data_IF_794708695965
#
_entry.id   IF_794708695965
#
_cell.length_a   1.000
_cell.length_b   1.000
_cell.length_c   1.000
_cell.angle_alpha   90.00
_cell.angle_beta   90.00
_cell.angle_gamma   90.00
#
_symmetry.space_group_name_H-M   'P 1'
#
loop_
_entity.id
_entity.type
_entity.pdbx_description
1 polymer ?
#
# COMPACT_ATOMS: atom_id res chain seq x y z
N UNK A 1 14.13 21.61 1.44
CA UNK A 1 13.41 21.48 3.06
C UNK A 1 11.55 21.34 3.07
N UNK A 2 11.37 21.19 1.96
CA UNK A 2 10.18 20.56 2.38
C UNK A 2 9.72 19.00 2.70
N UNK A 3 11.00 17.95 2.94
CA UNK A 3 10.94 16.53 3.62
C UNK A 3 10.65 16.95 5.32
N UNK A 4 10.58 18.27 5.93
CA UNK A 4 10.54 17.97 7.68
C UNK A 4 9.73 18.40 8.18
N UNK A 5 8.27 18.85 7.23
CA UNK A 5 6.79 19.05 7.96
C UNK A 5 6.14 18.05 7.96
N UNK A 6 6.21 17.30 7.58
CA UNK A 6 5.57 15.57 7.87
C UNK A 6 5.11 15.17 8.82
N UNK A 7 6.09 15.16 9.94
CA UNK A 7 5.79 14.66 11.57
C UNK A 7 5.18 15.47 12.62
N UNK A 8 4.80 16.52 12.00
CA UNK A 8 3.78 17.93 12.92
C UNK A 8 2.70 17.84 13.10
N UNK A 9 1.48 17.88 14.06
CA UNK A 9 0.44 17.77 14.07
C UNK A 9 -0.03 19.13 13.87
N UNK A 10 0.01 19.90 12.27
CA UNK A 10 -0.39 21.18 11.83
C UNK A 10 -2.03 21.41 12.89
N UNK A 11 -1.39 22.82 14.02
CA UNK A 11 -2.80 23.29 14.49
C UNK A 11 -3.17 24.65 13.61
N UNK A 12 -4.16 24.55 12.91
CA UNK A 12 -4.62 26.08 12.53
C UNK A 12 -6.43 26.53 13.07
N UNK A 13 -6.26 26.95 14.57
CA UNK A 13 -7.12 27.38 14.92
C UNK A 13 -7.21 26.35 16.02
N UNK A 14 -8.78 26.01 16.36
CA UNK A 14 -8.85 25.02 17.14
C UNK A 14 -9.02 23.80 16.44
N UNK A 15 -8.33 23.67 15.38
CA UNK A 15 -8.55 22.34 14.74
C UNK A 15 -7.13 22.00 14.57
N UNK A 16 -6.70 20.64 15.07
CA UNK A 16 -5.78 19.91 15.26
C UNK A 16 -5.65 18.28 14.20
N UNK A 17 -4.66 18.04 13.29
CA UNK A 17 -4.86 17.60 12.49
C UNK A 17 -3.50 16.39 12.63
N UNK A 18 -3.52 14.75 12.78
CA UNK A 18 -2.40 14.13 12.84
C UNK A 18 -2.36 12.66 11.96
N UNK A 19 -1.87 12.64 11.59
CA UNK A 19 -1.19 10.77 10.69
C UNK A 19 -1.52 9.87 11.03
N UNK A 20 -2.35 9.11 10.85
CA UNK A 20 -2.37 7.74 11.11
C UNK A 20 -2.73 6.43 10.39
N UNK A 21 -2.03 5.57 10.84
CA UNK A 21 -2.57 4.40 9.75
C UNK A 21 -4.10 3.43 10.37
N UNK A 22 -4.95 3.79 9.63
CA UNK A 22 -6.28 2.61 9.73
C UNK A 22 -6.11 1.35 9.38
N UNK A 23 -6.58 0.66 10.18
CA UNK A 23 -6.44 -1.01 10.29
C UNK A 23 -7.47 -1.25 9.73
N UNK A 24 -8.18 -1.37 10.83
CA UNK A 24 -9.83 -2.26 10.35
C UNK A 24 -11.11 -0.80 11.39
N UNK A 25 -12.30 -1.45 10.78
CA UNK A 25 -13.33 -0.59 11.53
C UNK A 25 -14.44 -2.13 11.64
N UNK A 26 -14.23 -2.78 12.93
CA UNK A 26 -15.64 -3.10 13.41
C UNK A 26 -16.61 -2.49 14.41
N UNK A 27 -18.13 -3.31 13.74
CA UNK A 27 -19.26 -2.89 14.83
C UNK A 27 -19.17 -4.06 15.87
N UNK A 28 -19.36 -3.38 17.01
CA UNK A 28 -19.47 -4.33 18.60
C UNK A 28 -20.62 -4.91 18.75
N UNK A 29 -20.61 -5.54 17.88
CA UNK A 29 -22.31 -6.43 17.95
C UNK A 29 -21.91 -7.98 19.15
N UNK A 30 -22.75 -7.84 20.09
CA UNK A 30 -23.25 -8.98 21.18
C UNK A 30 -23.29 -10.11 20.35
N UNK A 31 -23.78 -10.39 19.10
CA UNK A 31 -24.47 -11.77 19.31
C UNK A 31 -22.97 -12.00 18.09
N UNK A 32 -22.21 -11.23 17.56
CA UNK A 32 -21.10 -11.84 17.17
C UNK A 32 -20.20 -11.96 17.99
N UNK A 33 -20.24 -11.63 19.77
CA UNK A 33 -19.32 -11.99 20.63
C UNK A 33 -18.51 -10.72 20.71
N UNK A 34 -18.79 -9.32 19.81
CA UNK A 34 -17.67 -8.35 20.02
C UNK A 34 -18.25 -7.31 20.83
N UNK A 35 -17.91 -7.31 22.13
CA UNK A 35 -18.82 -6.60 22.42
C UNK A 35 -17.47 -5.42 23.34
N UNK A 36 -16.08 -5.90 23.20
CA UNK A 36 -15.23 -4.68 24.08
C UNK A 36 -14.08 -5.05 23.13
N UNK A 37 -13.28 -3.41 23.96
CA UNK A 37 -11.90 -3.57 22.74
C UNK A 37 -11.07 -4.84 22.79
N UNK A 38 -11.27 -5.09 23.95
CA UNK A 38 -9.95 -6.62 23.63
C UNK A 38 -10.79 -7.73 22.71
N UNK A 39 -12.17 -7.70 22.13
CA UNK A 39 -12.10 -8.96 21.86
C UNK A 39 -12.32 -7.98 19.80
N UNK A 40 -12.65 -6.74 20.03
CA UNK A 40 -11.68 -6.53 18.78
C UNK A 40 -10.62 -6.37 18.31
N UNK A 41 -9.24 -6.38 19.39
CA UNK A 41 -8.31 -6.50 19.17
C UNK A 41 -7.87 -8.11 18.93
N UNK A 42 -8.75 -9.03 19.52
CA UNK A 42 -8.32 -10.72 19.17
C UNK A 42 -8.79 -10.91 17.42
N UNK A 43 -9.90 -10.01 16.96
CA UNK A 43 -10.49 -9.86 15.40
C UNK A 43 -9.41 -9.50 14.83
N UNK A 44 -8.53 -8.20 15.18
CA UNK A 44 -7.67 -7.18 14.70
C UNK A 44 -6.31 -8.73 14.52
N UNK A 45 -5.84 -9.31 15.45
CA UNK A 45 -4.84 -10.10 15.60
C UNK A 45 -5.09 -11.24 14.56
N UNK A 46 -6.00 -11.89 14.61
CA UNK A 46 -6.35 -13.01 13.74
C UNK A 46 -6.58 -12.33 12.17
N UNK A 47 -7.24 -11.22 11.71
CA UNK A 47 -6.92 -10.50 10.45
C UNK A 47 -5.79 -10.30 10.23
N UNK A 48 -4.86 -10.06 10.65
CA UNK A 48 -3.22 -9.97 10.57
C UNK A 48 -2.77 -11.08 10.32
N UNK A 49 -2.65 -12.25 11.30
CA UNK A 49 -2.61 -13.46 10.99
C UNK A 49 -2.83 -14.34 9.71
N UNK A 50 -4.29 -14.02 9.34
CA UNK A 50 -5.21 -14.20 8.04
C UNK A 50 -4.57 -13.36 6.84
N UNK A 51 -3.53 -12.52 6.78
CA UNK A 51 -3.43 -11.56 5.93
C UNK A 51 -4.08 -10.38 5.53
N UNK A 52 -5.31 -10.20 6.23
CA UNK A 52 -6.54 -9.46 5.65
C UNK A 52 -6.67 -7.97 6.14
N UNK A 53 -5.51 -7.63 6.76
CA UNK A 53 -5.73 -6.17 7.33
C UNK A 53 -5.14 -5.48 6.03
N UNK A 54 -5.62 -4.54 6.41
CA UNK A 54 -5.29 -3.55 4.98
C UNK A 54 -5.01 -1.63 5.51
N UNK A 55 -3.61 -1.92 5.81
CA UNK A 55 -3.34 -0.35 6.29
C UNK A 55 -3.23 0.45 5.32
N UNK A 56 -4.34 1.45 6.16
CA UNK A 56 -4.45 2.86 4.91
C UNK A 56 -4.12 4.29 6.02
N UNK A 57 -2.88 4.45 5.09
CA UNK A 57 -2.94 5.68 5.64
C UNK A 57 -3.45 7.50 5.67
N UNK A 58 -4.24 8.14 6.59
CA UNK A 58 -5.03 9.08 6.40
C UNK A 58 -4.46 10.13 7.59
N UNK A 59 -5.60 11.26 7.32
CA UNK A 59 -5.09 11.99 8.56
C UNK A 59 -6.44 11.78 9.39
N UNK A 60 -6.17 11.74 10.48
CA UNK A 60 -7.43 12.21 11.74
C UNK A 60 -7.71 13.71 12.27
N UNK A 61 -8.45 14.21 12.07
CA UNK A 61 -8.91 15.86 12.22
C UNK A 61 -9.56 15.30 13.17
N UNK A 62 -9.22 16.47 14.08
CA UNK A 62 -10.25 16.79 15.69
C UNK A 62 -10.52 18.70 15.80
N UNK A 63 -11.91 18.67 15.15
CA UNK A 63 -12.33 20.03 15.59
C UNK A 63 -13.40 20.35 16.48
N UNK A 64 -13.82 21.25 17.11
CA UNK A 64 -14.16 21.74 18.18
C UNK A 64 -15.99 20.88 18.09
N UNK A 65 -16.41 20.20 17.46
CA UNK A 65 -18.09 19.56 17.62
C UNK A 65 -17.87 18.33 16.52
N UNK A 66 -16.79 18.22 16.46
CA UNK A 66 -16.29 16.76 14.98
C UNK A 66 -15.15 16.13 15.03
N UNK A 67 -15.23 14.71 14.79
CA UNK A 67 -13.92 14.16 14.04
C UNK A 67 -14.20 14.12 13.07
N UNK A 68 -12.87 14.03 11.57
CA UNK A 68 -13.24 13.71 10.26
C UNK A 68 -11.82 13.07 10.02
N UNK A 69 -12.33 11.55 9.51
CA UNK A 69 -10.81 11.14 8.58
C UNK A 69 -10.90 11.86 6.76
N UNK A 70 -9.77 12.28 7.17
CA UNK A 70 -9.63 12.51 5.65
C UNK A 70 -8.35 11.97 4.88
N UNK A 71 -8.17 12.06 3.24
CA UNK A 71 -7.60 10.97 2.58
C UNK A 71 -5.84 12.02 2.80
N UNK A 72 -5.03 11.54 2.97
CA UNK A 72 -3.90 11.99 3.03
C UNK A 72 -3.29 12.78 1.93
N UNK A 73 -3.55 12.52 0.74
CA UNK A 73 -2.82 13.00 -0.73
C UNK A 73 -3.92 14.40 -0.91
N UNK A 74 -4.99 13.45 -1.15
CA UNK A 74 -5.90 14.97 -1.65
C UNK A 74 -7.02 15.93 -0.55
N UNK A 75 -6.77 15.63 0.52
CA UNK A 75 -7.17 15.80 1.81
C UNK A 75 -9.19 15.54 1.76
N UNK A 76 -9.54 15.16 0.97
CA UNK A 76 -11.01 14.46 0.60
C UNK A 76 -11.57 14.04 2.01
N UNK A 77 -12.70 14.79 2.33
CA UNK A 77 -12.99 13.97 3.27
C UNK A 77 -13.96 12.90 3.09
N UNK A 78 -12.81 11.56 3.82
CA UNK A 78 -14.13 10.08 3.67
C UNK A 78 -14.96 9.95 4.81
N UNK A 79 -14.76 10.06 6.23
CA UNK A 79 -16.00 10.30 7.29
C UNK A 79 -15.87 11.30 7.94
N UNK A 80 -17.04 11.91 8.41
CA UNK A 80 -17.05 12.62 9.62
C UNK A 80 -18.07 12.03 10.40
N UNK A 81 -17.66 12.82 11.76
CA UNK A 81 -18.40 12.36 13.17
C UNK A 81 -19.06 13.35 14.03
N UNK A 82 -19.69 13.10 14.46
CA UNK A 82 -19.97 14.57 15.89
C UNK A 82 -19.12 13.79 17.10
N UNK A 83 -18.46 14.96 17.78
CA UNK A 83 -17.42 14.34 18.59
C UNK A 83 -18.64 14.01 19.88
N UNK A 84 -19.61 14.21 19.96
CA UNK A 84 -20.44 13.65 21.01
C UNK A 84 -20.91 12.25 20.92
N UNK A 85 -20.99 11.38 19.92
CA UNK A 85 -20.53 10.38 19.28
C UNK A 85 -19.71 9.43 20.12
N UNK A 86 -18.32 10.11 20.05
CA UNK A 86 -17.64 9.26 20.57
C UNK A 86 -17.82 8.70 22.15
N UNK A 87 -17.81 7.41 22.86
CA UNK A 87 -17.73 6.73 24.11
C UNK A 87 -16.84 6.51 24.41
N UNK A 88 -15.61 6.08 23.96
CA UNK A 88 -14.47 6.02 24.23
C UNK A 88 -13.23 6.63 23.16
N UNK A 89 -12.31 6.55 23.71
CA UNK A 89 -10.96 6.62 22.58
C UNK A 89 -9.67 6.37 24.18
N UNK A 90 -9.17 5.46 23.47
CA UNK A 90 -8.80 4.72 24.29
C UNK A 90 -7.04 4.30 23.77
N UNK A 91 -5.71 4.50 23.98
CA UNK A 91 -4.07 3.97 23.55
C UNK A 91 -4.35 2.58 24.17
N UNK A 92 -4.19 1.37 23.15
CA UNK A 92 -3.84 -0.23 23.59
C UNK A 92 -2.55 -0.29 23.11
N UNK A 93 -2.04 -1.29 23.96
CA UNK A 93 -1.04 -2.22 23.57
C UNK A 93 -1.13 -2.94 22.39
N UNK A 94 -0.56 -3.27 21.17
CA UNK A 94 -0.93 -4.44 20.26
C UNK A 94 0.15 -5.12 20.44
N UNK A 95 0.01 -6.26 19.83
CA UNK A 95 1.23 -7.40 19.81
C UNK A 95 2.78 -6.66 19.31
N UNK A 96 3.90 -7.42 19.40
CA UNK A 96 4.74 -7.69 18.48
C UNK A 96 4.72 -6.80 16.97
N UNK A 97 3.89 -7.22 16.62
CA UNK A 97 3.47 -7.17 14.96
C UNK A 97 2.96 -5.99 14.67
N UNK A 98 1.92 -5.16 15.28
CA UNK A 98 0.88 -4.14 15.33
C UNK A 98 1.92 -2.86 15.87
N UNK A 99 2.59 -3.36 17.00
CA UNK A 99 2.73 -2.03 18.07
C UNK A 99 1.85 -1.08 18.25
N UNK A 100 1.76 -0.07 18.86
CA UNK A 100 1.00 0.68 19.88
C UNK A 100 -0.46 1.10 18.41
N UNK A 101 -1.70 1.00 19.40
CA UNK A 101 -2.95 1.13 18.83
C UNK A 101 -3.57 2.65 19.50
N UNK A 102 -4.43 2.95 18.44
CA UNK A 102 -5.53 3.90 18.71
C UNK A 102 -6.53 3.18 18.62
N UNK A 103 -7.48 3.15 19.87
CA UNK A 103 -8.92 2.44 19.69
C UNK A 103 -9.84 3.79 19.80
N UNK A 104 -11.18 4.12 18.78
CA UNK A 104 -11.90 5.07 19.12
C UNK A 104 -13.83 4.67 18.57
N UNK A 105 -14.18 4.33 20.28
CA UNK A 105 -15.31 3.86 19.69
C UNK A 105 -16.55 5.04 19.54
N UNK A 106 -17.25 4.57 18.27
CA UNK A 106 -18.39 5.71 17.92
C UNK A 106 -19.97 5.36 17.78
N UNK A 107 -20.73 5.52 18.62
CA UNK A 107 -22.30 5.19 18.79
C UNK A 107 -22.93 6.58 18.15
N UNK A 108 -23.23 6.26 16.76
CA UNK A 108 -24.15 6.57 15.94
C UNK A 108 -25.35 6.71 16.90
N UNK A 109 -26.37 7.41 16.85
CA UNK A 109 -27.85 7.44 17.53
C UNK A 109 -28.53 6.60 16.74
N UNK A 110 -28.29 6.44 15.08
CA UNK A 110 -29.27 5.78 14.25
C UNK A 110 -29.19 4.06 14.46
N UNK A 111 -27.53 3.73 14.61
CA UNK A 111 -26.97 2.81 14.56
C UNK A 111 -27.76 1.85 15.54
N UNK A 112 -27.84 0.58 15.69
CA UNK A 112 -28.01 -0.28 16.89
C UNK A 112 -26.64 -0.48 17.71
N UNK A 113 -25.77 -0.93 17.08
CA UNK A 113 -24.33 -0.96 17.54
C UNK A 113 -23.42 0.06 17.49
N UNK A 114 -22.01 0.39 18.35
CA UNK A 114 -21.58 0.91 18.66
C UNK A 114 -20.38 0.57 17.37
N UNK A 115 -19.69 1.55 16.50
CA UNK A 115 -18.53 0.68 16.16
C UNK A 115 -17.17 1.38 16.67
N UNK A 116 -16.35 0.48 16.73
CA UNK A 116 -14.41 0.56 17.13
C UNK A 116 -13.86 0.84 15.83
N UNK A 117 -12.68 2.14 15.72
CA UNK A 117 -11.98 2.39 14.53
C UNK A 117 -10.45 1.71 15.58
N UNK A 118 -10.17 1.26 14.51
CA UNK A 118 -8.92 0.76 15.45
C UNK A 118 -7.39 1.14 13.93
N UNK A 119 -6.24 2.20 14.95
CA UNK A 119 -5.25 2.55 13.98
C UNK A 119 -4.32 2.77 14.72
N UNK A 120 -3.22 2.47 14.00
CA UNK A 120 -1.65 2.24 14.00
C UNK A 120 -1.30 3.57 13.96
N UNK A 121 -0.45 4.24 15.17
CA UNK A 121 0.38 5.19 15.40
C UNK A 121 1.59 5.08 15.57
N UNK A 122 2.79 6.00 15.94
CA UNK A 122 4.33 6.03 16.55
C UNK A 122 3.78 6.56 18.11
N UNK A 123 4.68 6.01 18.76
CA UNK A 123 4.75 6.90 20.05
C UNK A 123 5.53 8.05 20.03
N UNK A 124 5.44 9.50 20.79
CA UNK A 124 4.19 9.73 21.36
C UNK A 124 2.75 9.87 21.11
N UNK A 125 2.37 10.18 19.87
CA UNK A 125 1.22 11.17 18.57
C UNK A 125 0.18 9.99 19.74
N UNK A 126 0.08 8.99 19.96
CA UNK A 126 -1.06 7.96 20.27
C UNK A 126 -1.72 8.54 21.38
N UNK A 127 -0.47 8.72 22.46
CA UNK A 127 -1.28 9.85 23.75
C UNK A 127 -1.84 10.90 23.43
N UNK A 128 -1.18 11.89 22.10
CA UNK A 128 -1.74 13.43 22.54
C UNK A 128 -2.83 13.37 21.25
N UNK A 129 -2.65 12.22 20.91
CA UNK A 129 -4.57 12.14 19.86
C UNK A 129 -5.59 11.95 20.99
N UNK A 130 -5.08 11.22 21.66
CA UNK A 130 -6.38 10.60 22.98
C UNK A 130 -6.61 11.79 23.92
N UNK A 131 -5.36 12.47 24.19
CA UNK A 131 -5.97 13.77 25.25
C UNK A 131 -6.49 14.56 24.30
N UNK A 132 -6.02 14.94 23.22
CA UNK A 132 -7.14 15.98 22.26
C UNK A 132 -8.12 15.47 22.07
N UNK A 133 -8.89 14.66 21.34
CA UNK A 133 -10.40 13.78 21.53
C UNK A 133 -10.97 13.66 22.75
N UNK A 134 -10.24 13.58 23.93
CA UNK A 134 -10.56 13.24 25.21
C UNK A 134 -10.99 14.58 26.22
N UNK A 135 -10.52 15.49 25.57
CA UNK A 135 -10.65 16.86 25.96
C UNK A 135 -11.52 17.96 24.93
N UNK A 136 -11.63 17.42 23.75
CA UNK A 136 -13.15 18.16 23.22
C UNK A 136 -14.12 17.36 22.98
N UNK A 137 -14.21 16.22 23.52
CA UNK A 137 -15.56 15.71 24.13
C UNK A 137 -15.53 16.23 25.35
N UNK A 138 -14.99 16.15 26.23
CA UNK A 138 -14.79 16.97 27.24
C UNK A 138 -15.80 18.32 27.59
N UNK A 139 -15.18 19.11 26.44
CA UNK A 139 -15.63 21.28 26.22
C UNK A 139 -16.86 20.27 25.53
N UNK A 140 -17.41 19.71 24.85
CA UNK A 140 -18.75 19.61 23.81
C UNK A 140 -19.81 19.08 25.01
N UNK A 141 -19.27 18.24 26.11
CA UNK A 141 -20.22 18.52 27.07
C UNK A 141 -20.33 18.99 28.39
N UNK A 142 -19.39 20.17 28.12
CA UNK A 142 -19.54 21.12 29.35
C UNK A 142 -19.52 22.69 28.92
N UNK A 143 -20.71 23.50 29.29
CA UNK A 143 -20.53 24.68 28.90
C UNK A 143 -19.73 25.76 29.74
N UNK A 144 -19.19 24.82 30.75
CA UNK A 144 -18.74 25.99 31.92
C UNK A 144 -17.24 26.25 31.50
N UNK A 145 -16.29 25.65 30.82
CA UNK A 145 -15.05 25.83 30.80
C UNK A 145 -14.13 24.75 29.90
N UNK A 146 -13.70 25.71 28.97
CA UNK A 146 -13.28 25.35 27.71
C UNK A 146 -11.63 24.12 28.05
N UNK A 147 -11.36 23.34 28.23
CA UNK A 147 -9.98 22.83 28.52
C UNK A 147 -9.15 22.24 27.66
N UNK A 148 -9.42 22.05 26.35
CA UNK A 148 -9.01 21.56 25.03
C UNK A 148 -7.87 22.71 24.17
N UNK A 149 -8.14 23.97 24.37
CA UNK A 149 -7.19 25.20 24.17
C UNK A 149 -5.85 24.53 25.22
N UNK A 150 -5.83 24.87 26.82
CA UNK A 150 -4.95 24.76 27.24
C UNK A 150 -4.38 23.08 26.99
N UNK A 151 -5.09 21.97 26.73
CA UNK A 151 -4.26 20.81 26.74
C UNK A 151 -3.44 20.83 25.12
N UNK A 152 -4.05 21.47 23.69
CA UNK A 152 -3.53 21.63 23.14
C UNK A 152 -1.89 22.48 22.81
N UNK A 153 -2.52 23.45 23.80
CA UNK A 153 -1.12 24.50 24.49
C UNK A 153 0.24 23.77 24.50
N UNK A 154 -0.40 22.91 25.65
CA UNK A 154 0.67 21.89 26.96
C UNK A 154 1.45 20.66 25.82
N UNK A 155 0.57 19.82 24.96
CA UNK A 155 1.07 18.87 23.82
C UNK A 155 2.08 19.60 22.99
N UNK A 156 1.96 21.22 22.58
CA UNK A 156 2.74 21.92 21.75
C UNK A 156 4.14 22.20 22.72
N UNK A 157 4.89 21.90 23.38
CA UNK A 157 6.01 22.43 24.05
C UNK A 157 6.87 21.29 23.59
N UNK A 158 7.92 21.92 22.88
CA UNK A 158 8.89 21.71 22.29
C UNK A 158 9.63 20.41 22.29
N UNK A 159 10.15 20.33 23.79
CA UNK A 159 10.82 19.37 24.59
C UNK A 159 10.92 17.93 24.29
N UNK A 160 9.76 17.54 23.97
CA UNK A 160 9.09 15.97 23.39
C UNK A 160 8.83 16.11 22.25
N UNK A 161 8.93 16.41 21.23
CA UNK A 161 8.69 16.12 19.80
C UNK A 161 9.86 16.39 18.76
N UNK A 162 11.08 15.94 19.22
CA UNK A 162 12.18 16.65 18.39
C UNK A 162 12.55 15.01 17.86
N UNK A 163 12.29 13.84 17.76
CA UNK A 163 12.58 12.88 16.92
C UNK A 163 12.28 12.82 15.83
N UNK A 164 13.27 12.25 14.40
CA UNK A 164 12.70 12.67 13.16
C UNK A 164 11.40 10.98 13.26
N UNK A 165 10.63 11.23 12.25
CA UNK A 165 9.73 9.91 12.39
C UNK A 165 10.19 8.89 11.65
N UNK A 166 10.72 7.89 11.75
CA UNK A 166 11.11 6.52 11.63
C UNK A 166 9.83 5.86 11.56
N UNK A 167 9.73 5.14 9.99
CA UNK A 167 8.74 4.29 9.63
C UNK A 167 9.12 3.10 10.96
N UNK A 168 7.95 2.94 12.14
CA UNK A 168 8.06 1.52 12.49
C UNK A 168 8.26 0.80 11.43
N UNK A 169 9.04 -0.86 11.89
CA UNK A 169 9.05 -1.41 11.06
C UNK A 169 7.77 -1.85 10.33
N UNK A 170 6.80 -1.76 9.38
CA UNK A 170 5.79 -2.58 9.21
C UNK A 170 5.94 -4.20 9.94
N UNK A 171 4.38 -4.34 10.24
CA UNK A 171 4.39 -5.49 10.62
C UNK A 171 4.87 -6.83 9.66
N UNK A 172 6.25 -7.40 10.27
CA UNK A 172 7.21 -7.87 9.69
C UNK A 172 5.67 -9.34 9.12
N UNK A 173 5.48 -8.88 7.48
CA UNK A 173 4.69 -9.76 7.01
C UNK A 173 5.33 -11.35 7.04
N UNK A 174 4.49 -12.02 8.17
CA UNK A 174 4.49 -13.44 8.35
C UNK A 174 3.91 -14.25 6.95
N UNK A 175 4.87 -14.68 6.49
CA UNK A 175 5.09 -15.43 5.32
C UNK A 175 4.20 -16.73 5.57
N UNK A 176 2.86 -16.92 4.58
CA UNK A 176 1.92 -17.87 4.98
C UNK A 176 2.85 -18.55 4.85
N UNK A 177 2.55 -19.94 5.80
CA UNK A 177 2.86 -21.22 6.08
C UNK A 177 2.53 -21.68 4.60
N UNK A 178 3.60 -22.54 3.83
CA UNK A 178 3.03 -23.09 3.24
C UNK A 178 1.73 -24.12 3.03
N UNK A 179 0.62 -23.59 2.39
CA UNK A 179 -0.19 -24.74 2.29
C UNK A 179 -0.22 -25.94 1.63
N UNK A 180 -0.15 -26.37 2.23
CA UNK A 180 -0.40 -27.98 2.15
C UNK A 180 -1.77 -28.28 1.25
N UNK A 181 -1.48 -28.85 0.38
CA UNK A 181 -2.54 -29.01 -1.01
C UNK A 181 -4.14 -28.82 -0.60
N UNK A 182 -4.40 -28.30 -2.02
CA UNK A 182 -6.08 -28.60 -2.36
C UNK A 182 -6.88 -27.15 -1.96
N UNK A 183 -6.83 -26.44 -2.76
CA UNK A 183 -8.13 -25.48 -3.26
C UNK A 183 -7.45 -24.31 -4.21
N UNK A 184 -7.52 -24.68 -5.32
CA UNK A 184 -7.37 -23.86 -6.47
C UNK A 184 -7.85 -22.25 -7.02
N UNK A 185 -7.28 -21.36 -5.97
CA UNK A 185 -7.51 -20.26 -6.36
C UNK A 185 -6.23 -20.01 -5.41
N UNK A 186 -5.17 -19.56 -6.42
CA UNK A 186 -3.61 -19.47 -6.54
C UNK A 186 -3.99 -18.01 -6.30
N UNK A 187 -3.51 -17.32 -4.84
CA UNK A 187 -3.71 -15.56 -5.09
C UNK A 187 -2.87 -15.64 -6.18
N UNK A 188 -2.84 -14.21 -7.13
CA UNK A 188 -2.26 -13.45 -8.50
C UNK A 188 -0.63 -13.02 -7.12
N UNK A 189 -0.88 -12.57 -6.33
CA UNK A 189 0.42 -12.27 -5.58
C UNK A 189 1.19 -13.45 -5.63
N UNK A 190 0.66 -14.91 -4.85
CA UNK A 190 1.69 -15.55 -4.82
C UNK A 190 2.77 -15.72 -6.31
N UNK A 191 1.93 -15.79 -7.72
CA UNK A 191 2.66 -15.65 -8.86
C UNK A 191 3.58 -14.82 -9.06
N UNK A 192 3.37 -13.59 -8.05
CA UNK A 192 4.18 -12.42 -8.12
C UNK A 192 5.64 -12.74 -6.98
N UNK A 193 5.64 -13.81 -6.44
CA UNK A 193 6.97 -13.99 -5.71
C UNK A 193 8.18 -14.19 -6.20
N UNK A 194 8.30 -13.57 -7.91
CA UNK A 194 9.49 -13.42 -8.60
C UNK A 194 10.37 -12.68 -7.90
N UNK A 195 10.39 -11.64 -7.13
CA UNK A 195 11.30 -10.45 -6.14
C UNK A 195 12.34 -11.98 -5.56
N UNK A 196 11.53 -12.96 -4.99
CA UNK A 196 12.46 -13.79 -3.61
C UNK A 196 12.39 -14.67 -4.70
N UNK A 197 12.63 -14.85 -5.92
CA UNK A 197 12.91 -15.88 -6.83
C UNK A 197 14.13 -15.75 -7.12
N UNK A 198 14.43 -14.27 -7.49
CA UNK A 198 15.40 -13.41 -8.28
C UNK A 198 16.25 -13.10 -7.53
N UNK A 199 15.55 -13.03 -5.99
CA UNK A 199 17.33 -12.22 -4.61
C UNK A 199 17.44 -13.96 -4.57
N UNK A 200 17.07 -14.83 -4.42
CA UNK A 200 17.64 -16.71 -3.84
C UNK A 200 19.26 -16.79 -5.34
N UNK A 201 18.82 -16.23 -6.14
CA UNK A 201 19.78 -16.88 -7.62
C UNK A 201 21.18 -15.98 -6.84
N UNK A 202 21.32 -14.77 -6.06
CA UNK A 202 22.51 -14.16 -6.14
C UNK A 202 23.26 -13.83 -4.83
N UNK A 203 22.27 -14.52 -4.12
CA UNK A 203 23.19 -14.66 -2.47
C UNK A 203 24.46 -16.00 -2.81
N UNK A 204 25.12 -16.18 -3.62
CA UNK A 204 25.56 -17.54 -3.28
C UNK A 204 27.24 -16.46 -4.20
N UNK A 205 27.54 -15.79 -3.04
CA UNK A 205 29.10 -15.44 -2.84
C UNK A 205 29.64 -15.54 -1.51
N UNK A 206 31.21 -16.60 -1.76
CA UNK A 206 31.38 -17.51 -1.02
C UNK A 206 32.54 -16.64 -0.06
N UNK A 207 32.15 -15.96 1.61
CA UNK A 207 32.97 -15.73 2.16
C UNK A 207 34.28 -16.43 2.53
N UNK A 208 34.67 -15.75 1.63
CA UNK A 208 36.44 -16.26 2.52
C UNK A 208 36.84 -15.89 3.36
N UNK A 209 36.71 -16.33 4.67
CA UNK A 209 37.61 -15.63 5.98
C UNK A 209 39.02 -16.28 5.78
N UNK A 210 39.73 -15.27 5.38
CA UNK A 210 41.23 -15.09 5.85
C UNK A 210 41.22 -14.46 6.59
N UNK A 211 42.06 -14.84 7.75
CA UNK A 211 42.80 -13.32 8.82
C UNK A 211 43.78 -12.87 8.37
N UNK A 212 43.96 -11.69 8.58
CA UNK A 212 44.79 -9.99 8.41
C UNK A 212 44.98 -9.32 7.09
N UNK A 213 45.00 -8.16 7.93
CA UNK A 213 45.47 -6.46 7.39
C UNK A 213 44.66 -5.64 6.70
N UNK A 214 43.75 -4.75 7.21
CA UNK A 214 43.53 -3.08 6.78
C UNK A 214 43.83 -3.02 5.33
N UNK A 215 42.33 -2.31 4.55
CA UNK A 215 42.01 -1.03 3.69
C UNK A 215 40.84 -1.74 3.56
N UNK A 216 40.14 -0.23 3.95
CA UNK A 216 38.96 -0.14 3.64
C UNK A 216 37.97 -0.74 2.61
N UNK A 217 36.87 -0.79 2.75
CA UNK A 217 35.75 -1.53 1.95
C UNK A 217 35.24 -0.32 0.86
N UNK A 218 35.73 0.20 0.08
CA UNK A 218 35.13 0.95 -1.68
C UNK A 218 34.23 -0.46 -1.93
N UNK A 219 33.29 -0.65 -1.67
CA UNK A 219 32.17 -1.66 -2.21
C UNK A 219 32.23 -0.97 -3.67
N UNK A 220 32.96 -1.50 -4.54
CA UNK A 220 32.77 -1.34 -6.18
C UNK A 220 31.66 -2.47 -6.60
N UNK A 221 30.42 -1.84 -6.50
CA UNK A 221 29.30 -2.42 -7.29
C UNK A 221 29.71 -2.20 -8.41
N UNK A 222 29.44 -3.43 -9.34
CA UNK A 222 30.09 -4.06 -11.08
C UNK A 222 28.65 -3.19 -11.60
N UNK A 223 28.75 -2.38 -12.72
CA UNK A 223 27.86 -2.32 -13.60
C UNK A 223 26.49 -3.04 -13.63
N UNK A 224 26.51 -4.81 -13.03
CA UNK A 224 25.62 -5.81 -12.90
C UNK A 224 25.13 -6.05 -12.00
N UNK A 225 25.72 -5.84 -10.70
CA UNK A 225 25.16 -5.53 -9.58
C UNK A 225 24.24 -4.36 -9.38
N UNK A 226 24.09 -2.79 -10.11
CA UNK A 226 23.28 -2.27 -10.20
C UNK A 226 22.20 -2.19 -11.29
N UNK A 227 22.54 -2.80 -12.17
CA UNK A 227 21.24 -3.57 -12.85
C UNK A 227 19.90 -4.88 -12.24
N UNK A 228 21.27 -5.51 -11.75
CA UNK A 228 20.27 -6.65 -10.84
C UNK A 228 19.21 -5.66 -9.86
N UNK A 229 19.59 -4.84 -8.85
CA UNK A 229 19.29 -3.88 -8.03
C UNK A 229 18.30 -3.80 -8.57
N UNK A 230 18.27 -2.39 -9.56
CA UNK A 230 17.20 -2.24 -10.82
C UNK A 230 16.12 -2.60 -10.74
N UNK A 231 16.31 -4.08 -11.18
CA UNK A 231 15.70 -4.93 -11.72
C UNK A 231 14.84 -6.00 -10.51
N UNK A 232 15.42 -5.68 -9.02
CA UNK A 232 14.39 -6.02 -8.35
C UNK A 232 13.50 -5.51 -7.49
N UNK A 233 14.47 -3.75 -7.58
CA UNK A 233 13.38 -2.45 -7.42
C UNK A 233 11.98 -2.68 -8.16
N UNK A 234 12.15 -2.92 -9.43
CA UNK A 234 11.33 -2.75 -10.45
C UNK A 234 10.01 -3.77 -10.19
N UNK A 235 10.82 -5.53 -9.87
CA UNK A 235 9.66 -6.07 -9.57
C UNK A 235 9.31 -5.54 -8.41
N UNK A 236 9.78 -5.24 -6.78
CA UNK A 236 8.57 -4.97 -5.62
C UNK A 236 7.71 -3.96 -5.95
N UNK A 237 8.00 -3.11 -7.00
CA UNK A 237 7.02 -1.96 -7.31
C UNK A 237 5.83 -2.59 -8.00
N UNK A 238 6.48 -3.53 -9.35
CA UNK A 238 5.64 -3.98 -9.70
C UNK A 238 4.29 -5.02 -8.78
N UNK A 239 4.76 -6.10 -8.13
CA UNK A 239 4.41 -6.44 -7.56
C UNK A 239 3.65 -5.50 -6.46
N UNK A 240 3.90 -4.46 -5.55
CA UNK A 240 3.11 -3.28 -4.70
C UNK A 240 1.50 -3.31 -5.70
N UNK A 241 2.21 -2.95 -6.92
CA UNK A 241 0.98 -2.76 -7.86
C UNK A 241 -0.32 -3.39 -8.50
N UNK A 242 0.33 -4.89 -8.28
CA UNK A 242 -0.55 -5.65 -8.27
C UNK A 242 -1.62 -6.03 -7.01
N UNK A 243 -0.57 -5.89 -6.11
CA UNK A 243 -1.85 -6.42 -4.46
C UNK A 243 -2.24 -4.86 -4.05
N UNK A 244 -2.17 -3.88 -4.73
CA UNK A 244 -3.00 -2.50 -4.41
C UNK A 244 -4.09 -3.16 -5.54
N UNK A 245 -4.13 -3.61 -7.05
CA UNK A 245 -5.28 -3.70 -7.48
C UNK A 245 -6.24 -4.64 -7.19
N UNK A 246 -5.67 -5.72 -6.30
CA UNK A 246 -6.03 -6.98 -5.34
C UNK A 246 -6.78 -6.50 -4.25
N UNK A 247 -6.17 -5.36 -3.61
CA UNK A 247 -7.04 -4.77 -2.47
C UNK A 247 -8.32 -4.09 -3.23
N UNK A 248 -8.52 -3.22 -3.92
CA UNK A 248 -9.33 -2.47 -4.88
C UNK A 248 -10.50 -3.71 -5.03
N UNK A 249 -10.23 -4.83 -5.80
CA UNK A 249 -11.31 -5.86 -6.06
C UNK A 249 -11.60 -6.23 -4.97
N UNK A 250 -11.36 -6.20 -3.53
CA UNK A 250 -11.61 -6.82 -2.48
C UNK A 250 -12.56 -5.64 -1.38
N UNK A 251 -11.97 -4.60 -1.97
CA UNK A 251 -12.93 -3.51 -1.35
C UNK A 251 -14.41 -3.17 -2.21
N UNK A 252 -14.44 -3.29 -3.54
CA UNK A 252 -15.50 -4.11 -4.68
C UNK A 252 -16.29 -4.66 -4.15
N UNK A 253 -15.87 -5.73 -3.69
CA UNK A 253 -16.45 -7.02 -3.54
C UNK A 253 -17.31 -6.72 -2.32
N UNK A 254 -16.72 -6.26 -0.83
CA UNK A 254 -17.13 -5.85 -0.09
C UNK A 254 -18.28 -4.86 0.01
N UNK A 255 -18.16 -4.02 -0.68
CA UNK A 255 -19.31 -2.76 -1.01
C UNK A 255 -20.21 -3.36 -1.69
N UNK A 256 -19.93 -4.09 -2.68
CA UNK A 256 -21.42 -4.98 -3.23
C UNK A 256 -22.22 -5.86 -2.38
N UNK A 257 -21.41 -6.17 -1.36
CA UNK A 257 -22.00 -6.93 -0.27
C UNK A 257 -22.64 -6.32 0.36
N UNK A 258 -22.51 -4.84 1.08
CA UNK A 258 -22.63 -4.52 1.53
C UNK A 258 -24.54 -3.74 1.67
N UNK A 259 -24.03 -3.05 0.06
CA UNK A 259 -24.89 -2.82 -1.15
C UNK A 259 -26.19 -3.92 -0.66
N UNK A 260 -26.03 -4.90 -1.24
CA UNK A 260 -26.87 -5.71 -0.82
C UNK A 260 -27.74 -6.02 0.10
N UNK A 261 -27.34 -5.63 1.09
CA UNK A 261 -27.46 -5.58 2.79
C UNK A 261 -28.31 -4.41 3.41
N UNK A 262 -27.88 -3.39 2.49
CA UNK A 262 -28.58 -2.19 2.61
C UNK A 262 -30.08 -1.97 2.31
N UNK A 263 -31.06 -2.17 3.38
CA UNK A 263 -32.10 -1.51 2.64
C UNK A 263 -32.59 -0.30 2.00
N UNK A 264 -33.28 -0.06 1.06
CA UNK A 264 -33.60 1.40 0.67
C UNK A 264 -33.96 2.43 2.03
N UNK A 265 -33.04 3.56 1.85
CA UNK A 265 -32.75 4.48 3.18
C UNK A 265 -31.94 4.36 4.15
N UNK A 266 -30.91 3.66 4.28
CA UNK A 266 -30.07 3.94 5.61
C UNK A 266 -28.96 4.45 4.67
N UNK A 267 -28.84 5.54 5.72
CA UNK A 267 -26.78 6.53 5.32
C UNK A 267 -25.73 5.78 5.35
N UNK A 268 -24.98 6.43 4.61
CA UNK A 268 -23.50 5.78 4.47
C UNK A 268 -23.09 5.12 6.34
N UNK A 269 -22.84 3.88 6.20
CA UNK A 269 -22.31 2.76 7.19
C UNK A 269 -21.08 3.04 7.84
N UNK A 270 -20.53 2.92 9.01
CA UNK A 270 -19.06 3.21 9.26
C UNK A 270 -18.34 2.24 8.82
N UNK A 271 -16.84 3.21 8.41
CA UNK A 271 -16.02 3.04 7.39
C UNK A 271 -16.46 2.61 5.81
N UNK A 272 -17.30 3.22 5.71
CA UNK A 272 -17.58 2.88 3.94
C UNK A 272 -16.97 4.44 3.35
N UNK A 273 -16.61 4.99 3.95
CA UNK A 273 -15.59 6.02 3.42
C UNK A 273 -14.49 5.62 3.29
N UNK A 274 -13.66 5.02 4.47
CA UNK A 274 -12.36 4.76 4.22
C UNK A 274 -12.35 3.06 2.96
N UNK A 275 -14.07 2.43 3.18
CA UNK A 275 -13.88 1.52 1.93
C UNK A 275 -13.99 1.85 0.72
N UNK A 276 -14.61 3.10 1.01
CA UNK A 276 -14.22 4.01 -1.30
C UNK A 276 -13.15 4.33 -1.69
N UNK A 277 -12.74 4.66 -0.14
CA UNK A 277 -11.12 5.09 -0.31
C UNK A 277 -10.36 3.74 -1.32
N UNK A 278 -10.42 2.95 -0.52
CA UNK A 278 -9.49 1.64 -0.95
C UNK A 278 -10.26 0.93 -2.06
N UNK A 279 -11.32 1.09 -2.50
CA UNK A 279 -11.88 0.53 -4.31
C UNK A 279 -11.54 2.12 -4.91
N UNK A 280 -10.88 2.73 -4.96
CA UNK A 280 -10.57 3.62 -5.80
C UNK A 280 -9.88 3.16 -6.80
N UNK A 281 -10.13 3.08 -7.76
CA UNK A 281 -9.24 2.41 -9.04
C UNK A 281 -7.88 3.41 -9.30
N UNK A 282 -6.58 3.01 -9.76
CA UNK A 282 -5.57 3.67 -9.92
C UNK A 282 -5.62 4.59 -11.29
N UNK A 283 -4.89 5.36 -11.50
CA UNK A 283 -5.26 6.62 -12.17
C UNK A 283 -4.54 6.06 -13.75
N UNK A 284 -4.86 6.61 -14.75
CA UNK A 284 -4.13 6.70 -15.94
C UNK A 284 -2.91 6.83 -15.96
N UNK A 285 -2.16 7.87 -15.10
CA UNK A 285 -0.71 8.08 -15.39
C UNK A 285 -0.51 6.81 -14.12
N UNK A 286 -0.83 6.24 -13.84
CA UNK A 286 -0.36 5.33 -12.66
C UNK A 286 0.17 3.92 -13.18
N UNK A 287 -1.37 3.81 -14.27
CA UNK A 287 -1.44 2.17 -15.30
C UNK A 287 0.21 3.01 -15.68
N UNK A 288 0.20 3.79 -16.70
CA UNK A 288 1.21 4.01 -17.50
C UNK A 288 2.04 3.36 -16.91
N UNK A 289 2.77 4.44 -16.23
CA UNK A 289 4.24 4.36 -15.31
C UNK A 289 4.15 2.68 -14.65
N UNK A 290 3.22 2.18 -14.01
CA UNK A 290 3.22 0.61 -14.11
C UNK A 290 3.84 -0.21 -15.58
N UNK A 291 3.02 0.42 -16.27
CA UNK A 291 3.44 -0.80 -18.10
C UNK A 291 5.16 -0.08 -18.25
N UNK A 292 5.30 0.83 -18.38
CA UNK A 292 6.64 1.08 -18.46
C UNK A 292 8.08 0.87 -17.28
N UNK A 293 7.41 0.45 -16.13
CA UNK A 293 7.97 -0.08 -15.31
C UNK A 293 8.32 -1.77 -16.01
N UNK A 294 7.13 -2.42 -16.16
CA UNK A 294 7.37 -3.82 -17.46
C UNK A 294 7.97 -3.86 -18.34
N UNK A 295 8.44 -2.51 -19.11
CA UNK A 295 9.06 -2.74 -20.45
C UNK A 295 10.35 -2.65 -20.17
N UNK A 296 10.84 -1.44 -18.99
CA UNK A 296 11.99 -1.61 -18.46
C UNK A 296 12.75 -2.57 -18.02
N UNK A 297 11.88 -3.36 -16.92
CA UNK A 297 12.09 -4.63 -16.46
C UNK A 297 12.23 -5.84 -17.59
N UNK A 298 11.64 -5.81 -18.98
CA UNK A 298 11.99 -6.32 -20.05
C UNK A 298 13.28 -6.07 -20.52
N UNK A 299 13.42 -5.15 -20.85
CA UNK A 299 14.68 -4.78 -21.29
C UNK A 299 15.80 -5.16 -20.22
N UNK A 300 15.80 -4.85 -18.99
CA UNK A 300 17.25 -5.29 -18.01
C UNK A 300 16.97 -6.86 -18.17
N UNK A 301 15.79 -7.80 -17.76
CA UNK A 301 16.12 -9.08 -17.96
C UNK A 301 16.90 -10.04 -19.33
N UNK A 302 16.48 -8.91 -20.34
CA UNK A 302 17.45 -9.91 -21.81
C UNK A 302 18.51 -9.14 -21.75
N UNK A 303 18.75 -8.43 -21.21
CA UNK A 303 20.22 -7.95 -20.96
C UNK A 303 21.34 -8.78 -20.08
N UNK A 304 20.81 -9.59 -19.09
CA UNK A 304 21.50 -9.92 -17.79
C UNK A 304 20.60 -11.50 -17.80
N UNK A 305 19.88 -12.68 -19.44
CA UNK A 305 19.71 -13.17 -19.62
C UNK A 305 20.52 -14.79 -19.17
N UNK A 306 21.71 -14.08 -19.43
CA UNK A 306 22.79 -15.34 -19.14
C UNK A 306 23.56 -15.67 -18.02
N UNK A 307 23.26 -14.53 -17.29
CA UNK A 307 23.42 -14.63 -15.53
C UNK A 307 22.63 -14.95 -15.00
N UNK A 308 21.55 -14.74 -15.27
CA UNK A 308 20.33 -15.80 -14.39
C UNK A 308 19.90 -17.01 -14.96
N UNK A 309 20.43 -17.69 -13.33
CA UNK A 309 20.18 -19.29 -13.52
C UNK A 309 19.28 -20.00 -12.78
N UNK A 310 18.56 -19.07 -11.68
CA UNK A 310 17.74 -19.46 -10.56
C UNK A 310 16.74 -18.55 -9.86
N UNK A 311 15.27 -18.40 -10.58
CA UNK A 311 15.24 -18.93 -12.15
C UNK A 311 15.60 -18.59 -13.26
N UNK A 312 15.82 -18.91 -14.21
CA UNK A 312 16.35 -18.62 -15.39
C UNK A 312 15.50 -17.61 -16.17
N UNK A 313 16.01 -16.38 -17.08
CA UNK A 313 15.19 -15.55 -17.38
C UNK A 313 14.06 -15.98 -18.52
N UNK A 314 13.92 -16.65 -18.69
CA UNK A 314 13.05 -17.52 -19.54
C UNK A 314 11.44 -17.55 -18.96
N UNK A 315 12.33 -18.81 -17.60
CA UNK A 315 11.01 -18.78 -16.73
C UNK A 315 10.74 -17.49 -16.13
N UNK A 316 11.37 -16.65 -15.56
CA UNK A 316 10.97 -15.02 -15.66
C UNK A 316 10.00 -14.39 -16.23
N UNK A 317 10.20 -14.31 -17.16
CA UNK A 317 9.62 -13.56 -18.51
C UNK A 317 8.11 -14.49 -18.65
N UNK A 318 7.74 -15.83 -18.56
CA UNK A 318 6.84 -15.79 -17.97
C UNK A 318 5.91 -15.87 -17.44
N UNK A 319 6.38 -15.50 -15.76
CA UNK A 319 5.73 -15.30 -14.44
C UNK A 319 5.45 -14.02 -14.68
N UNK A 320 6.10 -13.58 -15.59
CA UNK A 320 5.61 -11.67 -15.61
C UNK A 320 4.47 -11.53 -16.84
N UNK A 321 4.22 -12.71 -17.61
CA UNK A 321 3.25 -12.44 -18.77
C UNK A 321 1.64 -12.49 -18.04
N UNK A 322 1.67 -13.12 -16.98
CA UNK A 322 0.35 -13.26 -16.38
C UNK A 322 -0.15 -11.97 -15.93
N UNK A 323 0.63 -10.82 -15.00
CA UNK A 323 0.44 -10.14 -14.39
C UNK A 323 0.63 -8.94 -15.30
N UNK A 324 0.96 -8.83 -16.47
CA UNK A 324 1.66 -7.90 -17.53
C UNK A 324 -0.19 -8.05 -17.99
N UNK A 325 -0.60 -9.37 -18.54
CA UNK A 325 -2.41 -9.60 -19.46
C UNK A 325 -3.37 -9.31 -18.22
N UNK A 326 -3.75 -9.44 -16.91
CA UNK A 326 -3.91 -9.33 -16.29
C UNK A 326 -4.28 -7.88 -15.63
N UNK A 327 -3.26 -6.88 -15.32
CA UNK A 327 -3.13 -5.24 -15.15
C UNK A 327 -3.55 -4.71 -16.42
N UNK A 328 -3.16 -5.08 -17.55
CA UNK A 328 -4.09 -4.39 -18.93
C UNK A 328 -5.37 -4.65 -18.92
N UNK A 329 -5.92 -5.91 -18.69
CA UNK A 329 -7.66 -5.92 -18.79
C UNK A 329 -8.15 -4.78 -17.35
N UNK A 330 -7.57 -4.48 -16.51
CA UNK A 330 -7.83 -3.76 -15.56
C UNK A 330 -7.77 -2.36 -15.49
N UNK A 331 -7.02 -2.30 -16.68
CA UNK A 331 -6.14 -0.62 -16.84
C UNK A 331 -7.73 0.03 -17.43
N UNK A 332 -7.73 1.29 -17.19
CA UNK A 332 -8.62 2.28 -17.93
C UNK A 332 -8.77 2.18 -19.68
N UNK A 333 -10.12 1.83 -19.79
CA UNK A 333 -10.29 1.42 -21.23
C UNK A 333 -10.47 -0.11 -22.03
N UNK A 334 -9.65 -0.91 -21.01
CA UNK A 334 -9.97 -2.18 -20.62
C UNK A 334 -9.73 -3.14 -21.97
N UNK A 335 -8.19 -3.48 -22.02
CA UNK A 335 -8.00 -4.66 -23.06
C UNK A 335 -6.53 -3.49 -23.73
N UNK A 336 -5.92 -4.24 -24.90
CA UNK A 336 -4.72 -4.18 -25.27
C UNK A 336 -4.77 -2.87 -25.67
N UNK A 337 -5.24 -1.87 -26.43
CA UNK A 337 -5.49 0.11 -26.57
C UNK A 337 -4.40 -0.08 -25.71
N UNK A 338 -4.40 0.09 -24.29
CA UNK A 338 -4.22 0.77 -23.38
C UNK A 338 -2.37 0.62 -23.93
N UNK A 339 -2.03 -0.66 -23.95
CA UNK A 339 -0.69 -1.03 -24.20
C UNK A 339 0.10 -0.49 -25.50
N UNK A 340 -0.85 -0.19 -26.51
CA UNK A 340 -0.43 0.56 -27.75
C UNK A 340 -0.42 2.00 -27.43
N UNK A 341 -0.72 3.00 -26.42
CA UNK A 341 -0.37 4.22 -26.36
C UNK A 341 1.20 3.72 -25.28
N UNK A 342 1.64 2.74 -24.92
CA UNK A 342 2.68 2.83 -24.23
C UNK A 342 4.33 3.00 -25.03
N UNK A 343 4.45 3.75 -25.33
CA UNK A 343 5.56 3.95 -26.00
C UNK A 343 7.36 4.18 -25.44
N UNK A 344 6.95 4.27 -24.29
CA UNK A 344 8.61 4.13 -23.46
C UNK A 344 8.48 3.55 -22.42
N UNK A 345 9.31 3.39 -21.75
CA UNK A 345 10.85 3.09 -22.46
C UNK A 345 10.52 2.35 -23.62
N UNK A 346 11.31 2.19 -25.43
CA UNK A 346 11.05 1.30 -26.11
C UNK A 346 11.87 0.02 -25.81
N UNK A 347 10.99 -1.58 -26.51
CA UNK A 347 11.81 -2.52 -25.93
C UNK A 347 13.08 -2.55 -26.99
N UNK A 348 14.28 -2.87 -26.39
CA UNK A 348 15.32 -3.18 -27.07
C UNK A 348 15.09 -4.13 -28.52
N UNK A 349 16.30 -4.30 -29.41
CA UNK A 349 16.19 -5.40 -30.40
C UNK A 349 16.01 -6.77 -29.95
N UNK A 350 17.30 -6.76 -28.97
CA UNK A 350 17.77 -7.92 -27.88
C UNK A 350 16.86 -8.40 -26.98
N UNK A 351 15.31 -7.71 -26.75
CA UNK A 351 13.99 -7.86 -26.06
C UNK A 351 13.31 -8.41 -26.91
N UNK A 352 13.28 -7.81 -27.77
CA UNK A 352 11.83 -8.22 -28.83
C UNK A 352 12.11 -9.40 -29.36
N UNK A 353 13.74 -9.86 -29.64
CA UNK A 353 14.11 -11.57 -30.01
C UNK A 353 14.04 -12.38 -29.20
N UNK A 354 14.81 -11.69 -27.79
CA UNK A 354 14.12 -12.93 -26.73
C UNK A 354 12.88 -13.32 -26.20
N UNK A 355 12.05 -12.39 -26.67
CA UNK A 355 10.82 -12.26 -26.57
C UNK A 355 9.55 -13.52 -27.49
N UNK A 356 10.22 -12.92 -29.18
CA UNK A 356 9.68 -13.91 -29.68
C UNK A 356 9.74 -15.36 -29.84
N UNK A 357 11.16 -15.81 -29.30
CA UNK A 357 11.70 -16.93 -29.26
C UNK A 357 11.13 -17.96 -28.12
N UNK A 358 11.13 -17.08 -27.07
CA UNK A 358 10.69 -17.52 -25.72
C UNK A 358 9.43 -17.40 -25.44
N UNK A 359 8.58 -16.96 -25.60
CA UNK A 359 6.97 -16.70 -25.22
C UNK A 359 6.44 -17.78 -26.27
N UNK A 360 4.95 -18.36 -25.29
CA UNK A 360 4.36 -19.37 -25.66
C UNK A 360 3.48 -18.81 -26.97
N UNK A 361 2.39 -19.61 -27.50
CA UNK A 361 1.78 -19.16 -28.81
C UNK A 361 0.72 -18.41 -28.47
N UNK A 362 -0.31 -18.86 -26.90
CA UNK A 362 -1.03 -18.19 -26.60
C UNK A 362 -0.40 -16.84 -25.78
N UNK A 363 0.80 -16.37 -25.25
CA UNK A 363 1.31 -15.36 -24.87
C UNK A 363 1.77 -14.37 -25.85
N UNK A 364 2.39 -14.87 -27.39
CA UNK A 364 2.47 -14.47 -28.63
C UNK A 364 1.17 -13.42 -28.77
N UNK A 365 -0.15 -14.03 -29.04
CA UNK A 365 -1.06 -13.67 -29.07
C UNK A 365 -1.75 -12.04 -28.28
N UNK A 366 -1.72 -12.63 -27.19
CA UNK A 366 -1.92 -11.57 -26.47
C UNK A 366 -0.25 -10.32 -26.76
N UNK A 367 1.34 -10.39 -26.43
CA UNK A 367 1.80 -9.73 -26.98
C UNK A 367 1.74 -8.74 -28.25
N UNK A 368 1.41 -9.54 -29.40
CA UNK A 368 1.35 -8.97 -30.68
C UNK A 368 -0.07 -8.16 -30.28
N UNK A 369 -1.30 -8.15 -29.43
CA UNK A 369 -2.39 -7.35 -29.78
C UNK A 369 -2.25 -5.86 -28.88
N UNK A 370 -1.28 -6.28 -28.03
CA UNK A 370 -1.21 -5.24 -27.72
C UNK A 370 -0.03 -3.62 -28.10
N UNK A 371 0.25 -4.44 -30.06
CA UNK A 371 0.32 -2.90 -30.74
C UNK A 371 2.22 -3.02 -31.02
N UNK A 372 2.38 -1.95 -31.46
CA UNK A 372 4.14 -1.49 -32.12
C UNK A 372 5.17 -1.57 -31.07
N UNK A 373 4.09 -0.90 -30.05
CA UNK A 373 4.61 -0.28 -28.89
C UNK A 373 5.07 -1.31 -28.27
N UNK A 374 4.99 -2.54 -28.25
CA UNK A 374 5.59 -3.59 -27.48
C UNK A 374 6.25 -4.74 -28.05
N UNK A 375 6.36 -4.71 -30.05
CA UNK A 375 6.56 -5.60 -30.73
C UNK A 375 7.86 -4.91 -31.37
N UNK A 376 8.24 -3.67 -31.70
CA UNK A 376 8.95 -2.79 -32.73
C UNK A 376 9.66 -2.54 -31.57
N UNK A 377 11.26 -2.68 -32.17
CA UNK A 377 12.51 -2.42 -31.29
C UNK A 377 12.46 -1.03 -32.26
N UNK A 378 12.90 0.16 -31.05
CA UNK A 378 13.28 1.80 -31.22
C UNK A 378 13.85 2.05 -33.01
N UNK A 379 14.95 0.86 -33.00
CA UNK A 379 15.43 0.98 -34.51
C UNK A 379 13.93 1.01 -36.00
N UNK A 380 13.00 0.06 -35.43
CA UNK A 380 12.18 -0.11 -36.66
C UNK A 380 11.34 1.55 -36.84
N UNK A 381 11.04 2.02 -35.87
CA UNK A 381 10.18 3.51 -35.85
C UNK A 381 10.84 4.15 -36.74
N UNK A 382 9.89 4.97 -37.54
CA UNK A 382 10.04 6.22 -38.29
C UNK A 382 11.17 7.15 -37.75
N UNK A 383 12.11 7.36 -39.35
CA UNK A 383 13.45 8.34 -38.99
C UNK A 383 13.04 9.71 -38.09
N UNK A 384 13.95 9.65 -37.50
CA UNK A 384 13.61 10.95 -36.57
C UNK A 384 13.21 10.94 -35.70
N UNK A 385 11.98 9.66 -35.19
CA UNK A 385 11.14 8.93 -33.63
C UNK A 385 12.32 9.18 -32.78
N UNK A 386 12.28 9.95 -31.53
CA UNK A 386 12.91 9.28 -30.08
C UNK A 386 11.91 9.24 -29.04
N UNK A 387 11.99 8.51 -28.48
CA UNK A 387 11.26 7.84 -26.99
C UNK A 387 11.95 9.02 -26.31
N UNK A 388 10.44 9.57 -25.23
CA UNK A 388 10.84 10.31 -24.21
C UNK A 388 11.81 9.40 -23.29
N UNK A 389 12.67 10.06 -22.49
CA UNK A 389 13.75 9.16 -21.84
C UNK A 389 12.61 9.10 -20.13
N UNK A 390 12.66 7.60 -19.95
CA UNK A 390 11.89 7.18 -18.95
C UNK A 390 13.28 6.65 -17.88
N UNK A 391 12.46 7.79 -16.66
CA UNK A 391 12.98 7.10 -15.37
C UNK A 391 11.73 7.03 -14.31
N UNK A 392 12.28 5.73 -14.07
CA UNK A 392 10.99 4.80 -12.48
C UNK A 392 10.73 5.73 -11.77
N UNK A 393 9.72 6.22 -10.68
CA UNK A 393 9.24 6.48 -9.98
C UNK A 393 9.33 5.36 -9.28
N UNK A 394 10.62 4.94 -7.86
CA UNK A 394 10.76 3.67 -7.38
C UNK A 394 9.75 4.45 -5.90
N UNK A 395 9.35 4.19 -5.28
CA UNK A 395 8.26 4.89 -4.04
C UNK A 395 9.26 4.20 -2.44
#
# INVERSE_FOLDING_TARGET
>A
EQRKKLGRGTLQGETSQYHVEHLVTIILDPDEGLVTVKDALKRLVFLNTTGRIWVQEMYLQVEPNSISLLDCHTKEQLEKFDILWIQQCKVEAGDASIGRLLALILKDPQEDFPDIYLFQTAEPKANIIQSDIESGVADARSTVKKIRPETLRNLMNPHDTARPWFKPPSPARMQPPPSSQDNELVSEAAVLTTTAMFEKSHRKLPTRQGPHSNITPYFVTTADDHRLKNATCLLDEIEAFVRRLQKIQEALNEMGKRKKKKSKGKKKSSGEGVLTLRARPPTKEEFTDHFQKFKLLLNLLSDMKLQLKNPPANDMLHHLMRPLQMNMLRAHGGGPDVGRTILSPPLSKITVEFMKATLTSQEKVFWNNMGDAWSKPESEWPKGWKSSPYTPRLK
#
